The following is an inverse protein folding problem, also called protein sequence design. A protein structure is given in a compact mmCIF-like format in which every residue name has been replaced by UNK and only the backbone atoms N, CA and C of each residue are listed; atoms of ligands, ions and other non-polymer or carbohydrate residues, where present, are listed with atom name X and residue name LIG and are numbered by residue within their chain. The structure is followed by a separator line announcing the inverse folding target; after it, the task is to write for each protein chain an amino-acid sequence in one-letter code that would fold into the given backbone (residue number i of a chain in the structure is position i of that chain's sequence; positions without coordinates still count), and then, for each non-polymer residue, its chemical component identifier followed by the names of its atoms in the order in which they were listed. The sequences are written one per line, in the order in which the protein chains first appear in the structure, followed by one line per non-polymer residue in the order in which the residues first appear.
data_IF_234845281277
#
_entry.id   IF_234845281277
#
_cell.length_a   1.000
_cell.length_b   1.000
_cell.length_c   1.000
_cell.angle_alpha   90.00
_cell.angle_beta   90.00
_cell.angle_gamma   90.00
#
_symmetry.space_group_name_H-M   'P 1'
#
loop_
_entity.id
_entity.type
_entity.pdbx_description
1 polymer ?
#
# COMPACT_ATOMS: atom_id res chain seq x y z
N UNK A 1 9.36 1.33 -15.29
CA UNK A 1 8.67 0.23 -14.92
C UNK A 1 8.23 0.28 -13.73
N UNK A 2 7.24 -0.71 -13.45
CA UNK A 2 6.93 -1.13 -11.88
C UNK A 2 7.43 -1.97 -11.54
N UNK A 3 8.31 -2.06 -10.21
CA UNK A 3 8.27 -2.50 -9.55
C UNK A 3 7.68 -3.84 -8.82
N UNK A 4 8.26 -4.93 -8.95
CA UNK A 4 7.21 -5.98 -8.52
C UNK A 4 7.92 -7.20 -7.59
N UNK A 5 7.79 -7.42 -6.73
CA UNK A 5 7.95 -8.32 -6.01
C UNK A 5 6.84 -9.54 -5.20
N UNK A 6 7.60 -10.19 -4.54
CA UNK A 6 6.78 -11.27 -3.47
C UNK A 6 6.20 -11.12 -2.45
N UNK A 7 5.31 -11.28 -1.64
CA UNK A 7 5.45 -11.48 -0.10
C UNK A 7 6.30 -12.97 0.55
N UNK A 8 7.43 -12.49 1.37
CA UNK A 8 8.24 -13.31 1.80
C UNK A 8 7.65 -13.84 3.57
N UNK A 9 7.17 -12.81 4.15
CA UNK A 9 6.43 -12.74 5.55
C UNK A 9 5.11 -12.01 5.94
N UNK A 10 4.69 -11.91 6.82
CA UNK A 10 3.51 -11.45 6.89
C UNK A 10 3.31 -11.03 8.80
N UNK A 11 3.61 -9.66 9.46
CA UNK A 11 3.83 -10.10 10.90
C UNK A 11 2.95 -8.98 11.37
N UNK A 12 1.29 -9.30 11.44
CA UNK A 12 0.10 -8.33 11.71
C UNK A 12 0.94 -7.63 10.13
N UNK A 13 0.32 -6.20 10.93
CA UNK A 13 0.24 -5.19 9.47
C UNK A 13 1.71 -5.01 8.85
N UNK A 14 2.95 -5.61 9.22
CA UNK A 14 3.70 -5.39 8.65
C UNK A 14 4.42 -6.83 7.28
N UNK A 15 4.27 -6.42 6.34
CA UNK A 15 5.21 -7.11 5.59
C UNK A 15 5.85 -7.15 5.10
N UNK A 16 6.90 -8.24 4.65
CA UNK A 16 8.20 -7.90 3.94
C UNK A 16 7.93 -9.11 2.22
N UNK A 17 8.80 -8.40 1.30
CA UNK A 17 8.52 -8.46 0.28
C UNK A 17 10.10 -8.72 -0.73
N UNK A 18 10.12 -9.72 -1.34
CA UNK A 18 11.02 -9.98 -2.16
C UNK A 18 11.79 -9.23 -3.70
N UNK A 19 12.20 -9.09 -3.94
CA UNK A 19 12.19 -8.26 -5.65
C UNK A 19 12.13 -7.03 -5.97
N UNK A 20 12.33 -6.22 -4.81
CA UNK A 20 11.68 -5.23 -4.30
C UNK A 20 13.15 -3.92 -5.29
N UNK A 21 14.25 -4.80 -5.30
CA UNK A 21 15.72 -3.95 -6.08
C UNK A 21 14.67 -2.88 -6.84
N UNK A 22 15.53 -1.71 -6.79
CA UNK A 22 15.02 -0.54 -6.99
C UNK A 22 13.85 0.59 -6.61
N UNK A 23 13.40 -0.33 -5.64
CA UNK A 23 12.10 0.52 -5.00
C UNK A 23 12.30 1.70 -4.13
N UNK A 24 12.02 2.60 -3.88
CA UNK A 24 12.39 3.41 -2.44
C UNK A 24 11.33 3.67 -1.47
N UNK A 25 12.52 4.00 -0.72
CA UNK A 25 11.83 4.69 0.96
C UNK A 25 10.41 5.58 0.83
N UNK A 26 9.53 5.65 1.37
CA UNK A 26 8.00 6.16 1.23
C UNK A 26 7.51 5.90 0.20
N UNK A 27 7.90 5.11 -0.76
CA UNK A 27 6.72 4.40 -1.97
C UNK A 27 6.00 3.61 -1.04
N UNK A 28 4.74 4.05 -2.73
CA UNK A 28 3.39 3.62 -1.90
C UNK A 28 3.35 2.39 -2.78
N UNK A 29 3.19 1.03 -2.25
CA UNK A 29 2.90 -0.20 -2.24
C UNK A 29 1.26 -0.61 -2.84
N UNK A 30 0.81 -1.61 -3.55
CA UNK A 30 0.12 -2.26 -3.64
C UNK A 30 0.32 -4.06 -3.28
N UNK A 31 -0.54 -4.40 -2.31
CA UNK A 31 -0.25 -5.68 -1.33
C UNK A 31 -1.30 -6.61 -1.68
N UNK A 32 -0.57 -7.75 -2.58
CA UNK A 32 -1.49 -8.79 -1.90
C UNK A 32 -2.72 -8.68 -3.89
N UNK A 33 -3.45 -9.66 -4.14
CA UNK A 33 -4.30 -9.79 -4.82
C UNK A 33 -5.11 -9.04 -4.52
N UNK A 34 -5.85 -8.86 -3.65
CA UNK A 34 -6.61 -7.36 -3.03
C UNK A 34 -6.06 -6.14 -2.86
N UNK A 35 -4.84 -6.02 -3.58
CA UNK A 35 -4.27 -4.61 -3.72
C UNK A 35 -4.04 -3.68 -2.78
N UNK A 36 -3.63 -4.16 -1.50
CA UNK A 36 -4.09 -3.08 -0.21
C UNK A 36 -3.00 -2.56 -0.39
N UNK A 37 -3.34 -1.21 0.21
CA UNK A 37 -2.56 -0.30 -0.22
C UNK A 37 -1.59 -0.43 1.26
N UNK A 38 0.03 0.00 1.26
CA UNK A 38 0.99 -0.05 1.92
C UNK A 38 1.83 1.01 1.55
N UNK A 39 3.08 1.06 2.53
CA UNK A 39 4.44 2.08 2.72
C UNK A 39 5.77 1.77 2.54
N UNK A 40 6.29 1.38 1.78
CA UNK A 40 8.13 1.12 2.24
C UNK A 40 8.14 1.95 3.48
N UNK A 41 8.81 1.50 4.42
CA UNK A 41 9.02 2.33 5.38
C UNK A 41 11.06 1.53 6.32
N UNK A 42 11.65 0.40 5.47
CA UNK A 42 13.02 0.20 5.28
C UNK A 42 12.93 -0.59 4.14
N UNK A 43 14.15 -0.53 3.26
CA UNK A 43 15.14 -0.97 2.14
C UNK A 43 16.59 -1.76 2.48
N UNK A 44 16.19 -3.44 2.58
CA UNK A 44 17.15 -4.28 3.02
C UNK A 44 17.49 -5.14 1.68
N UNK A 45 18.74 -4.79 0.81
CA UNK A 45 18.84 -5.31 -0.29
C UNK A 45 17.90 -5.43 -1.47
N UNK A 46 17.73 -6.57 -1.75
CA UNK A 46 16.33 -6.66 -2.61
C UNK A 46 15.21 -6.69 -1.63
N UNK A 47 14.93 -6.75 0.00
CA UNK A 47 13.99 -6.95 0.42
C UNK A 47 13.28 -5.52 0.90
N UNK A 48 12.05 -5.27 0.69
CA UNK A 48 11.26 -4.44 1.44
C UNK A 48 10.43 -4.40 2.39
N UNK A 49 10.71 -3.53 3.84
CA UNK A 49 10.10 -3.87 4.77
C UNK A 49 8.48 -2.70 4.55
N UNK A 50 7.51 -3.16 4.62
CA UNK A 50 6.04 -2.74 4.30
C UNK A 50 4.88 -2.50 5.48
N UNK A 51 4.72 -1.21 5.97
CA UNK A 51 3.54 -1.11 6.83
C UNK A 51 1.96 -0.90 5.74
N UNK A 52 1.34 -1.70 5.59
CA UNK A 52 0.04 -2.30 5.18
C UNK A 52 -1.26 -1.28 5.94
N UNK A 53 -1.72 -0.25 5.55
CA UNK A 53 -2.43 0.82 6.07
C UNK A 53 -4.27 -0.28 6.19
N UNK A 54 -4.15 -0.86 5.97
CA UNK A 54 -5.67 -1.64 5.95
C UNK A 54 -5.45 -3.25 6.35
N UNK A 55 -6.68 -3.86 6.80
CA UNK A 55 -6.26 -5.25 7.41
C UNK A 55 -5.45 -5.97 6.51
N UNK A 56 -4.87 -6.69 7.26
CA UNK A 56 -4.29 -7.66 6.82
C UNK A 56 -4.45 -9.48 6.37
N UNK A 57 -5.69 -9.29 6.84
CA UNK A 57 -6.24 -10.80 7.42
C UNK A 57 -6.56 -11.03 5.46
N UNK A 58 -6.27 -12.37 5.38
CA UNK A 58 -6.27 -13.32 4.08
C UNK A 58 -4.88 -12.83 3.30
N UNK A 59 -4.18 -12.38 3.50
CA UNK A 59 -2.64 -12.06 2.76
C UNK A 59 -2.06 -13.42 2.87
N UNK A 60 -1.45 -14.19 2.04
CA UNK A 60 -0.74 -15.41 1.80
C UNK A 60 0.44 -14.86 1.21
N UNK A 61 1.60 -15.81 2.02
CA UNK A 61 3.21 -15.62 0.91
C UNK A 61 3.45 -16.10 0.12
N UNK A 62 3.67 -15.63 -1.09
CA UNK A 62 3.80 -15.49 -2.68
C UNK A 62 3.35 -14.51 -3.17
N UNK A 63 2.12 -14.03 -2.61
CA UNK A 63 1.18 -13.28 -3.27
C UNK A 63 2.11 -11.63 -3.72
N UNK A 64 1.56 -11.09 -4.79
CA UNK A 64 2.35 -9.96 -5.61
C UNK A 64 2.69 -8.48 -4.48
N UNK A 65 3.54 -8.19 -5.15
CA UNK A 65 3.83 -6.83 -4.18
C UNK A 65 3.84 -5.79 -5.77
N UNK A 66 3.13 -4.74 -5.51
CA UNK A 66 4.08 -3.81 -6.94
C UNK A 66 4.00 -2.39 -6.05
N UNK A 67 5.59 -1.37 -6.54
CA UNK A 67 5.75 -0.43 -6.04
C UNK A 67 4.97 0.89 -7.12
N UNK A 68 4.10 1.92 -6.63
CA UNK A 68 4.18 2.74 -7.44
C UNK A 68 4.57 3.75 -7.92
N UNK A 69 5.63 3.76 -7.00
CA UNK A 69 7.58 4.63 -7.34
C UNK A 69 7.35 5.66 -7.26
N UNK A 70 5.50 6.26 -6.16
CA UNK A 70 5.89 7.84 -5.34
C UNK A 70 4.99 6.95 -4.13
N UNK A 71 5.75 8.56 -3.07
CA UNK A 71 5.26 8.19 -1.97
C UNK A 71 3.65 8.65 -2.05
N UNK A 72 3.12 8.56 -1.23
CA UNK A 72 1.71 8.67 -0.64
C UNK A 72 1.14 10.66 -0.93
N UNK A 73 0.46 10.65 -1.57
CA UNK A 73 -0.26 11.89 -2.20
C UNK A 73 -1.42 12.22 -2.18
N UNK A 74 -1.97 13.26 -2.04
CA UNK A 74 -3.26 13.47 -1.52
C UNK A 74 -3.73 14.32 -2.79
N UNK A 75 -4.91 14.29 -3.16
CA UNK A 75 -5.17 15.35 -4.59
C UNK A 75 -5.86 16.66 -3.48
N UNK A 76 -5.39 17.85 -3.59
CA UNK A 76 -5.97 19.32 -3.40
C UNK A 76 -6.90 19.98 -4.00
N UNK A 77 -8.10 20.14 -3.53
CA UNK A 77 -8.99 21.24 -4.60
C UNK A 77 -10.36 21.20 -4.02
N UNK A 78 -11.30 22.21 -4.78
CA UNK A 78 -12.38 22.11 -4.72
C UNK A 78 -13.22 20.99 -4.59
N UNK A 79 -14.52 20.80 -3.52
CA UNK A 79 -14.71 19.51 -3.07
C UNK A 79 -14.30 18.83 -1.68
N UNK A 80 -13.00 19.05 -1.60
CA UNK A 80 -12.82 18.90 -0.01
C UNK A 80 -13.20 18.94 1.23
N UNK A 81 -13.75 20.16 1.31
CA UNK A 81 -14.36 20.97 2.48
C UNK A 81 -15.77 20.02 2.15
N UNK A 82 -16.19 20.29 3.79
CA UNK A 82 -17.50 19.53 4.14
C UNK A 82 -17.27 17.77 4.20
N UNK A 83 -16.76 17.22 2.98
CA UNK A 83 -16.17 15.85 2.92
C UNK A 83 -16.12 15.15 4.56
N UNK A 84 -16.25 13.52 4.43
CA UNK A 84 -15.73 12.80 5.87
C UNK A 84 -15.32 11.53 5.01
N UNK A 85 -14.06 12.16 5.48
CA UNK A 85 -12.68 10.33 4.12
C UNK A 85 -12.05 9.65 5.80
N UNK A 86 -11.62 8.54 5.32
CA UNK A 86 -10.67 7.44 5.79
C UNK A 86 -9.10 8.34 5.91
N UNK A 87 -8.60 7.61 7.03
CA UNK A 87 -7.26 7.75 7.05
C UNK A 87 -5.80 7.97 5.69
N UNK A 88 -6.52 7.69 4.67
CA UNK A 88 -5.73 7.75 3.38
C UNK A 88 -6.75 8.53 1.94
N UNK A 89 -7.83 9.69 2.93
CA UNK A 89 -7.75 10.45 2.33
C UNK A 89 -9.75 9.97 1.28
N UNK A 90 -10.00 8.37 1.71
CA UNK A 90 -11.27 8.11 0.60
C UNK A 90 -12.29 8.80 1.23
N UNK A 91 -13.08 8.78 0.04
CA UNK A 91 -14.77 9.53 0.81
C UNK A 91 -15.44 8.30 1.17
N UNK A 92 -15.56 8.40 2.78
CA UNK A 92 -16.46 7.74 2.83
C UNK A 92 -17.72 7.71 2.67
N UNK A 93 -18.68 8.38 2.50
CA UNK A 93 -20.23 8.82 1.40
C UNK A 93 -20.29 8.16 0.45
N UNK A 94 -19.16 8.43 -0.41
CA UNK A 94 -18.61 7.44 -1.60
C UNK A 94 -19.00 6.10 -1.90
N UNK A 95 -18.11 5.43 -0.63
CA UNK A 95 -18.25 4.49 -0.44
C UNK A 95 -19.10 3.25 0.16
N UNK A 96 -19.87 4.43 1.48
CA UNK A 96 -21.34 3.66 1.87
C UNK A 96 -22.06 3.23 0.24
N UNK A 97 -22.79 4.15 -0.91
CA UNK A 97 -23.28 4.10 -2.10
C UNK A 97 -23.00 3.11 -2.47
N UNK A 98 -21.80 2.51 -2.48
CA UNK A 98 -21.50 1.49 -3.89
C UNK A 98 -21.74 0.22 -2.95
N UNK A 99 -22.07 -0.26 -1.82
CA UNK A 99 -22.55 -1.29 -1.26
C UNK A 99 -24.06 -1.54 -0.98
#
# INVERSE_FOLDING_TARGET
MSIKGSIIKIAGPAVIARGMTGARMYDIVRVGAEGLLGEIIRLDGDTAFIQVYEDTSGLHVGEPVESTGNPLTVELGPGLLTGIYDGILRPLEAIRKQK
#
